data_IF_037854756026
#
_entry.id   IF_037854756026
#
_cell.length_a   1.000
_cell.length_b   1.000
_cell.length_c   1.000
_cell.angle_alpha   90.00
_cell.angle_beta   90.00
_cell.angle_gamma   90.00
#
_symmetry.space_group_name_H-M   'P 1'
#
loop_
_entity.id
_entity.type
_entity.pdbx_description
1 polymer ?
#
# COMPACT_ATOMS: atom_id res chain seq x y z
N UNK A 1 5.81 19.20 -13.61
CA UNK A 1 4.10 19.21 -13.53
C UNK A 1 4.19 20.24 -12.28
N UNK A 2 2.75 20.78 -12.15
CA UNK A 2 2.37 21.43 -11.84
C UNK A 2 1.87 21.22 -10.04
N UNK A 3 2.55 21.66 -9.08
CA UNK A 3 1.92 21.62 -7.56
C UNK A 3 1.09 21.15 -7.25
N UNK A 4 -0.40 22.36 -7.80
CA UNK A 4 -1.80 21.77 -7.56
C UNK A 4 -1.91 20.76 -7.96
N UNK A 5 -1.89 20.72 -9.21
CA UNK A 5 -2.25 19.13 -9.83
C UNK A 5 -1.95 18.03 -8.91
N UNK A 6 -0.71 18.31 -8.99
CA UNK A 6 0.12 17.11 -7.89
C UNK A 6 -0.65 16.59 -6.99
N UNK A 7 -1.23 17.88 -6.22
CA UNK A 7 -2.00 17.84 -4.69
C UNK A 7 -3.06 17.40 -4.74
N UNK A 8 -3.73 17.72 -6.24
CA UNK A 8 -5.87 17.29 -6.76
C UNK A 8 -5.52 15.97 -6.56
N UNK A 9 -3.76 14.95 -7.52
CA UNK A 9 -4.22 13.96 -8.01
C UNK A 9 -4.21 12.99 -6.43
N UNK A 10 -3.50 13.36 -5.77
CA UNK A 10 -2.77 12.57 -4.86
C UNK A 10 -4.17 12.66 -3.34
N UNK A 11 -4.76 13.67 -3.08
CA UNK A 11 -5.72 14.06 -2.66
C UNK A 11 -7.12 13.02 -3.13
N UNK A 12 -7.51 12.80 -4.78
CA UNK A 12 -7.90 11.83 -5.36
C UNK A 12 -8.00 10.30 -5.07
N UNK A 13 -6.54 9.84 -5.01
CA UNK A 13 -6.02 8.80 -4.88
C UNK A 13 -6.16 8.55 -3.46
N UNK A 14 -6.05 9.56 -2.39
CA UNK A 14 -6.52 9.23 -0.75
C UNK A 14 -8.15 8.84 -0.79
N UNK A 15 -8.79 9.39 -1.06
CA UNK A 15 -9.93 9.11 -0.76
C UNK A 15 -10.40 7.96 -1.82
N UNK A 16 -10.51 7.64 -2.73
CA UNK A 16 -10.60 6.32 -3.23
C UNK A 16 -10.28 5.19 -2.49
N UNK A 17 -8.93 5.10 -1.86
CA UNK A 17 -7.89 4.32 -1.33
C UNK A 17 -9.06 4.49 -0.14
N UNK A 18 -9.32 5.29 0.74
CA UNK A 18 -9.51 5.28 2.32
C UNK A 18 -10.92 4.79 2.05
N UNK A 19 -12.05 5.17 0.72
CA UNK A 19 -12.95 5.87 0.81
C UNK A 19 -13.80 3.76 0.20
N UNK A 20 -12.86 3.28 -0.25
CA UNK A 20 -13.69 1.78 -1.24
C UNK A 20 -12.49 0.44 -0.43
N UNK A 21 -11.82 1.12 0.24
CA UNK A 21 -10.72 -0.16 1.33
C UNK A 21 -11.49 -0.31 2.43
N UNK A 22 -12.49 -1.45 2.95
CA UNK A 22 -12.75 -2.14 4.27
C UNK A 22 -11.75 -1.53 5.69
N UNK A 23 -12.06 -0.90 6.60
CA UNK A 23 -11.92 -0.59 7.55
C UNK A 23 -11.19 -1.27 8.33
N UNK A 24 -11.04 -2.66 8.26
CA UNK A 24 -9.94 -3.66 8.68
C UNK A 24 -8.90 -3.80 7.71
N UNK A 25 -8.59 -3.79 6.60
CA UNK A 25 -7.97 -3.79 5.96
C UNK A 25 -6.79 -2.42 5.94
N UNK A 26 -7.12 -1.33 6.20
CA UNK A 26 -6.07 -0.19 6.01
C UNK A 26 -6.00 -0.10 7.62
N UNK A 27 -6.67 -0.66 8.28
CA UNK A 27 -5.87 -0.65 9.72
C UNK A 27 -5.03 -1.65 9.72
N UNK A 28 -4.83 -2.85 9.24
CA UNK A 28 -3.57 -4.07 9.50
C UNK A 28 -2.24 -3.29 8.54
N UNK A 29 -2.28 -2.64 7.81
CA UNK A 29 -1.15 -1.53 7.06
C UNK A 29 -0.13 -0.66 8.35
N UNK A 30 -1.29 -0.20 9.14
CA UNK A 30 -0.47 0.83 9.85
C UNK A 30 0.28 1.80 9.42
N UNK A 31 -0.10 2.75 8.51
CA UNK A 31 -0.31 3.88 7.46
C UNK A 31 0.35 5.11 8.77
N UNK A 32 1.29 5.48 8.58
CA UNK A 32 2.12 6.31 9.62
C UNK A 32 2.67 7.71 8.81
N UNK A 33 2.23 7.92 7.40
CA UNK A 33 2.78 9.44 6.68
C UNK A 33 1.91 8.57 5.24
N UNK A 34 1.64 9.99 5.21
CA UNK A 34 1.07 10.25 3.69
C UNK A 34 1.80 11.92 2.66
N UNK A 35 1.61 11.54 1.86
CA UNK A 35 2.39 12.99 1.05
C UNK A 35 2.30 13.00 -0.40
N UNK A 36 2.06 13.93 -0.92
CA UNK A 36 1.77 14.17 -2.82
C UNK A 36 2.65 13.91 -3.16
N UNK A 37 3.76 13.25 -4.15
CA UNK A 37 5.03 13.12 -4.79
C UNK A 37 4.84 13.05 -6.19
N UNK A 38 5.86 13.23 -6.88
CA UNK A 38 6.11 12.68 -8.61
C UNK A 38 7.04 11.31 -8.56
N UNK A 39 6.40 10.39 -9.14
CA UNK A 39 6.89 9.36 -8.96
C UNK A 39 6.99 8.84 -10.72
N UNK A 40 8.76 8.88 -11.02
CA UNK A 40 8.40 8.68 -12.55
C UNK A 40 7.67 9.84 -13.29
N UNK A 41 7.73 10.92 -13.11
CA UNK A 41 7.34 12.01 -14.28
C UNK A 41 5.56 11.83 -13.65
N UNK A 42 4.83 10.86 -12.84
CA UNK A 42 3.40 10.74 -12.86
C UNK A 42 3.20 11.56 -11.25
N UNK A 43 2.02 12.14 -11.24
CA UNK A 43 1.18 12.31 -10.02
C UNK A 43 0.80 11.57 -9.01
N UNK A 44 1.54 11.18 -7.61
CA UNK A 44 1.48 10.15 -7.22
C UNK A 44 1.22 10.36 -5.62
N UNK A 45 0.26 9.46 -5.02
CA UNK A 45 0.21 9.42 -3.56
C UNK A 45 1.29 8.46 -2.66
N UNK A 46 2.34 8.73 -2.09
CA UNK A 46 2.96 7.92 -1.12
C UNK A 46 2.65 8.11 0.44
N UNK A 47 2.43 6.60 0.85
CA UNK A 47 2.07 6.61 2.16
C UNK A 47 2.73 5.34 2.67
N UNK A 48 3.44 5.32 3.97
CA UNK A 48 4.36 4.41 4.42
C UNK A 48 3.13 3.38 5.35
N UNK A 49 3.97 2.37 5.25
CA UNK A 49 3.33 1.51 5.56
C UNK A 49 3.67 0.48 6.47
N UNK A 50 3.14 -0.54 7.85
CA UNK A 50 4.21 -1.49 8.02
C UNK A 50 3.55 -2.50 8.34
N UNK A 51 3.14 -3.19 7.01
CA UNK A 51 2.70 -4.75 6.74
C UNK A 51 4.02 -5.67 6.84
N UNK A 52 2.70 -7.13 6.87
CA UNK A 52 4.29 -8.26 7.18
C UNK A 52 4.37 -8.66 6.45
N UNK A 53 4.48 -8.36 5.36
CA UNK A 53 5.14 -8.75 3.97
C UNK A 53 6.40 -7.31 3.49
N UNK A 54 5.85 -6.23 3.58
CA UNK A 54 6.17 -4.98 3.50
C UNK A 54 6.25 -4.15 4.32
N UNK A 55 7.32 -3.64 5.13
CA UNK A 55 7.76 -2.05 5.66
C UNK A 55 8.02 -1.19 4.99
N UNK A 56 7.65 -0.05 4.35
CA UNK A 56 8.30 1.00 3.68
C UNK A 56 7.10 1.97 3.20
N UNK A 57 7.21 2.32 2.21
CA UNK A 57 6.65 3.11 1.10
C UNK A 57 5.99 2.28 -0.12
N UNK A 58 3.99 2.73 0.28
CA UNK A 58 3.52 2.22 -1.32
C UNK A 58 3.73 3.57 -1.67
N UNK A 59 4.09 3.73 -3.29
CA UNK A 59 3.48 4.88 -4.15
C UNK A 59 2.51 4.11 -5.07
N UNK A 60 1.54 5.58 -5.05
CA UNK A 60 0.43 5.02 -5.57
C UNK A 60 0.70 5.78 -6.93
N UNK A 61 0.77 5.67 -8.48
CA UNK A 61 0.96 6.99 -9.36
C UNK A 61 -0.41 6.62 -10.61
N UNK A 62 -1.16 8.10 -10.77
CA UNK A 62 -1.86 8.08 -11.86
C UNK A 62 -0.95 8.02 -13.02
N UNK A 63 -1.42 7.14 -13.81
CA UNK A 63 -0.76 6.98 -15.57
C UNK A 63 -1.64 7.58 -16.44
N UNK A 64 -0.92 7.82 -17.72
CA UNK A 64 -1.70 8.69 -18.76
C UNK A 64 -2.83 8.25 -19.24
N UNK A 65 -3.36 6.48 -18.95
CA UNK A 65 -4.18 5.90 -19.59
C UNK A 65 -5.62 5.81 -18.14
N UNK A 66 -5.63 7.03 -16.93
CA UNK A 66 -6.37 6.96 -16.24
C UNK A 66 -6.43 5.42 -15.34
N UNK A 67 -5.53 4.56 -15.24
CA UNK A 67 -5.31 3.52 -14.30
C UNK A 67 -4.28 4.24 -13.29
N UNK A 68 -4.09 3.35 -12.27
CA UNK A 68 -3.09 3.85 -10.91
C UNK A 68 -2.18 2.48 -11.40
N UNK A 69 -0.52 2.88 -11.10
CA UNK A 69 0.60 2.18 -10.87
C UNK A 69 0.88 2.28 -9.49
N UNK A 70 0.97 0.71 -8.87
CA UNK A 70 1.52 0.22 -7.82
C UNK A 70 2.77 -0.13 -7.62
N UNK A 71 3.65 0.80 -7.18
CA UNK A 71 5.19 0.10 -6.36
C UNK A 71 5.29 -0.24 -4.61
N UNK A 72 5.94 -0.56 -4.21
CA UNK A 72 6.68 -1.09 -3.19
C UNK A 72 7.99 -0.31 -3.27
N UNK A 73 8.36 1.02 -2.47
CA UNK A 73 9.64 1.22 -2.01
C UNK A 73 10.15 0.99 -0.81
N UNK A 74 11.39 -0.33 -0.84
CA UNK A 74 11.97 -0.12 1.13
C UNK A 74 13.80 0.21 0.52
N UNK A 75 13.91 0.90 1.43
CA UNK A 75 15.16 1.91 0.95
C UNK A 75 15.51 2.68 -0.57
N UNK A 76 16.10 1.67 -1.06
CA UNK A 76 16.36 2.00 -2.63
C UNK A 76 15.69 1.11 -3.59
N UNK A 77 15.09 0.17 -2.94
CA UNK A 77 14.83 -0.86 -4.11
C UNK A 77 13.37 -0.43 -4.04
N UNK A 78 13.11 -0.32 -5.74
CA UNK A 78 11.59 -0.37 -5.91
C UNK A 78 10.89 -1.46 -6.84
N UNK A 79 9.52 -2.11 -6.62
CA UNK A 79 9.19 -3.11 -7.18
C UNK A 79 7.68 -2.53 -8.08
N UNK A 80 7.47 -2.67 -8.63
CA UNK A 80 5.96 -2.65 -9.57
C UNK A 80 5.42 -3.41 -9.19
N UNK A 81 4.10 -3.79 -8.66
CA UNK A 81 3.24 -4.14 -8.25
C UNK A 81 2.28 -4.81 -9.20
N UNK A 82 1.84 -3.61 -9.76
CA UNK A 82 0.62 -3.57 -11.26
C UNK A 82 1.04 -2.01 -11.46
N UNK A 83 0.75 -2.22 -13.03
CA UNK A 83 0.60 -1.04 -13.45
C UNK A 83 -0.65 -0.53 -14.27
N UNK A 84 -1.53 -1.29 -14.20
CA UNK A 84 -3.06 -1.46 -14.74
C UNK A 84 -3.53 -1.71 -13.72
N UNK A 85 -4.11 -0.63 -12.64
CA UNK A 85 -5.18 -1.08 -10.88
C UNK A 85 -6.13 0.07 -11.00
N UNK A 86 -7.37 -0.47 -11.21
CA UNK A 86 -8.44 0.46 -10.99
C UNK A 86 -8.58 1.19 -10.12
N UNK A 87 -9.12 2.23 -9.76
CA UNK A 87 -9.33 3.33 -8.47
C UNK A 87 -10.19 2.25 -7.18
N UNK A 88 -11.03 1.29 -7.37
CA UNK A 88 -11.71 0.00 -6.73
C UNK A 88 -10.67 -1.06 -6.43
N UNK A 89 -9.97 -1.13 -6.90
CA UNK A 89 -8.67 -1.99 -7.08
C UNK A 89 -7.34 -2.23 -5.76
N UNK A 90 -7.09 -0.93 -5.92
CA UNK A 90 -6.42 -0.43 -5.06
C UNK A 90 -6.11 -0.47 -3.41
N UNK A 91 -7.42 -1.04 -2.90
CA UNK A 91 -7.20 -1.90 -1.50
C UNK A 91 -6.77 -3.21 -1.88
N UNK A 92 -7.63 -3.89 -3.07
CA UNK A 92 -6.95 -5.57 -2.77
C UNK A 92 -5.62 -5.81 -3.16
N UNK A 93 -5.19 -4.70 -4.09
CA UNK A 93 -3.86 -4.77 -4.82
C UNK A 93 -2.78 -4.35 -3.88
N UNK A 94 -3.21 -4.01 -2.84
CA UNK A 94 -2.04 -3.42 -1.86
C UNK A 94 -2.23 -4.21 -0.62
N UNK A 95 -2.95 -4.96 -0.50
CA UNK A 95 -3.24 -5.57 0.68
C UNK A 95 -2.61 -7.17 0.21
N UNK A 96 -2.70 -7.70 -1.02
CA UNK A 96 -1.81 -8.65 -1.38
C UNK A 96 -0.47 -8.44 -1.26
N UNK A 97 -0.22 -7.19 -1.96
CA UNK A 97 0.95 -7.07 -1.51
C UNK A 97 2.06 -6.68 -0.64
N UNK A 98 1.29 -6.07 0.33
CA UNK A 98 1.66 -6.13 1.77
C UNK A 98 1.74 -6.77 2.72
N UNK A 99 0.44 -7.62 2.66
CA UNK A 99 -0.31 -8.27 4.03
C UNK A 99 -0.26 -9.63 3.76
N UNK A 100 -0.86 -10.18 2.85
CA UNK A 100 -1.42 -11.66 2.57
C UNK A 100 -0.54 -12.33 2.05
N UNK A 101 -0.25 -11.56 0.98
CA UNK A 101 0.88 -12.42 -0.18
C UNK A 101 -0.25 -12.84 -1.30
N UNK A 102 0.43 -13.92 -1.80
CA UNK A 102 -0.51 -14.99 -2.83
C UNK A 102 -0.33 -16.54 -2.16
N UNK A 103 0.23 -16.27 -1.10
CA UNK A 103 0.32 -17.90 -0.56
C UNK A 103 -0.21 -18.29 0.74
N UNK A 104 -1.66 -18.18 0.59
CA UNK A 104 -2.27 -18.59 1.85
C UNK A 104 -2.20 -19.35 2.62
N UNK A 105 -1.19 -20.41 2.86
CA UNK A 105 -0.60 -21.12 3.27
C UNK A 105 0.39 -20.42 3.95
N UNK A 106 1.36 -20.23 3.71
CA UNK A 106 2.59 -18.99 4.25
C UNK A 106 1.58 -18.10 5.01
N UNK A 107 1.02 -17.24 5.00
CA UNK A 107 0.00 -16.17 5.62
C UNK A 107 -0.18 -17.09 6.67
N UNK A 108 -1.06 -17.84 6.39
CA UNK A 108 -2.05 -19.12 8.24
C UNK A 108 -0.97 -19.06 9.35
N UNK A 109 0.32 -19.58 8.17
CA UNK A 109 1.40 -19.73 9.41
C UNK A 109 1.95 -18.55 10.05
N UNK A 110 1.99 -17.96 9.23
CA UNK A 110 2.58 -16.69 10.27
C UNK A 110 1.93 -15.64 10.94
N UNK A 111 0.15 -15.74 10.12
CA UNK A 111 -0.77 -15.80 11.60
C UNK A 111 -0.47 -16.71 12.99
N UNK A 112 -0.40 -17.97 12.96
CA UNK A 112 -0.16 -18.62 13.65
C UNK A 112 1.10 -18.64 14.82
N UNK A 113 2.42 -18.44 14.23
CA UNK A 113 3.33 -17.92 14.91
C UNK A 113 3.06 -16.60 15.69
N UNK A 114 2.52 -15.73 15.20
CA UNK A 114 2.03 -14.67 15.84
C UNK A 114 1.25 -14.36 16.69
N UNK A 115 0.31 -15.31 16.99
CA UNK A 115 -0.83 -15.58 18.01
C UNK A 115 -0.20 -16.68 19.07
N UNK A 116 0.51 -17.65 18.88
CA UNK A 116 1.31 -18.27 19.24
C UNK A 116 2.29 -17.62 20.64
N UNK A 117 3.15 -16.40 20.06
CA UNK A 117 4.16 -14.87 20.73
C UNK A 117 3.04 -14.82 21.60
N UNK A 118 1.77 -14.37 21.14
CA UNK A 118 1.00 -13.02 21.90
C UNK A 118 0.43 -13.83 23.44
N UNK A 119 -0.10 -15.04 22.45
CA UNK A 119 -0.56 -15.80 23.89
C UNK A 119 0.50 -16.39 24.90
N UNK A 120 1.82 -16.46 24.46
CA UNK A 120 3.11 -17.04 25.40
C UNK A 120 3.69 -16.03 26.48
N UNK A 121 2.96 -14.70 26.23
CA UNK A 121 3.73 -13.54 26.86
C UNK A 121 4.91 -13.02 26.29
N UNK A 122 5.59 -13.67 25.25
CA UNK A 122 7.01 -12.97 25.04
C UNK A 122 6.95 -12.42 23.04
N UNK A 123 7.02 -11.02 24.56
CA UNK A 123 7.07 -10.45 23.36
C UNK A 123 8.76 -9.54 23.53
N UNK A 124 9.51 -9.65 22.36
CA UNK A 124 10.55 -9.02 22.60
C UNK A 124 10.93 -7.72 21.81
#
# INVERSE_FOLDING_TARGET
>A
MEKEYVMQIAQTIKEQLIGLTPMPVLMSWSISELAATIFKDLPALRIKVNGLLHAGYVIIALNGSDYYEVYLLKDKDVECVNEEVCFNELGDVIDRAIECGTDKEKYEKICHQQLTKLLSGQFS
#
